data_IF_307900871343
#
_entry.id   IF_307900871343
#
_cell.length_a   1.000
_cell.length_b   1.000
_cell.length_c   1.000
_cell.angle_alpha   90.00
_cell.angle_beta   90.00
_cell.angle_gamma   90.00
#
_symmetry.space_group_name_H-M   'P 1'
#
loop_
_entity.id
_entity.type
_entity.pdbx_description
1 polymer ?
#
# COMPACT_ATOMS: atom_id res chain seq x y z
N UNK A 1 25.74 16.66 14.56
CA UNK A 1 26.76 17.42 15.46
C UNK A 1 26.13 17.83 16.63
N UNK A 2 27.00 17.30 18.00
CA UNK A 2 26.37 17.63 19.02
C UNK A 2 27.61 18.48 19.90
N UNK A 3 27.59 19.47 20.98
CA UNK A 3 28.58 19.88 21.67
C UNK A 3 29.14 18.88 23.31
N UNK A 4 30.14 19.04 23.53
CA UNK A 4 30.27 18.32 25.15
C UNK A 4 28.70 18.51 26.33
N UNK A 5 28.15 19.63 26.12
CA UNK A 5 26.91 19.46 27.13
C UNK A 5 25.13 18.69 26.28
N UNK A 6 26.17 17.87 25.25
CA UNK A 6 24.94 16.88 24.42
C UNK A 6 23.84 17.80 23.68
N UNK A 7 24.19 19.26 23.42
CA UNK A 7 23.21 20.14 22.66
C UNK A 7 23.49 20.19 21.04
N UNK A 8 22.35 19.65 20.72
CA UNK A 8 22.57 19.98 18.61
C UNK A 8 23.38 21.21 17.81
N UNK A 9 24.47 21.06 17.58
CA UNK A 9 25.02 22.23 16.90
C UNK A 9 25.04 22.73 14.89
N UNK A 10 24.73 21.19 14.99
CA UNK A 10 23.97 20.87 13.26
C UNK A 10 23.74 20.05 12.85
N UNK A 11 22.47 20.03 12.18
CA UNK A 11 21.97 19.19 11.35
C UNK A 11 21.38 19.10 10.16
N UNK A 12 22.06 17.71 9.11
CA UNK A 12 22.23 18.22 8.01
C UNK A 12 20.69 17.49 7.27
N UNK A 13 20.52 18.30 5.88
CA UNK A 13 18.69 17.67 5.39
C UNK A 13 18.14 16.21 5.56
N UNK A 14 19.34 15.82 5.04
CA UNK A 14 18.66 13.87 5.48
C UNK A 14 18.12 13.81 6.94
N UNK A 15 19.13 14.17 7.88
CA UNK A 15 18.47 14.22 9.57
C UNK A 15 16.95 15.03 9.67
N UNK A 16 17.72 16.25 9.19
CA UNK A 16 15.86 16.88 9.23
C UNK A 16 15.13 16.31 8.09
N UNK A 17 14.99 15.88 7.25
CA UNK A 17 13.80 14.94 6.73
C UNK A 17 13.20 13.45 7.61
N UNK A 18 14.41 13.07 7.96
CA UNK A 18 14.59 11.98 8.92
C UNK A 18 13.74 12.17 9.88
N UNK A 19 14.14 13.34 10.60
CA UNK A 19 13.17 13.61 12.06
C UNK A 19 12.03 14.15 11.97
N UNK A 20 11.71 14.92 10.89
CA UNK A 20 10.69 16.29 10.34
C UNK A 20 10.44 17.46 11.14
N UNK A 21 12.06 17.83 11.01
CA UNK A 21 11.97 18.74 12.17
C UNK A 21 12.80 19.51 11.26
N UNK A 22 12.81 20.24 11.47
CA UNK A 22 13.85 21.63 11.30
C UNK A 22 14.94 21.70 12.10
N UNK A 23 16.40 21.45 11.48
CA UNK A 23 17.28 21.77 12.71
C UNK A 23 17.91 23.33 12.98
N UNK A 24 17.65 24.33 12.27
CA UNK A 24 17.57 25.88 12.67
C UNK A 24 16.37 25.93 13.82
N UNK A 25 15.56 25.37 14.00
CA UNK A 25 14.91 25.14 15.24
C UNK A 25 15.27 24.30 16.76
N UNK A 26 16.15 23.93 16.43
CA UNK A 26 16.53 22.23 17.08
C UNK A 26 17.91 23.04 17.80
N UNK A 27 18.60 23.60 17.29
CA UNK A 27 20.14 24.17 17.25
C UNK A 27 20.01 24.94 18.31
N UNK A 28 21.07 24.04 19.96
CA UNK A 28 21.21 24.82 20.93
C UNK A 28 20.40 23.57 21.64
N UNK A 29 19.47 23.27 21.63
CA UNK A 29 18.64 22.11 22.11
C UNK A 29 19.40 20.69 22.83
N UNK A 30 18.80 20.43 24.04
CA UNK A 30 19.34 18.98 24.36
C UNK A 30 18.98 17.65 23.34
N UNK A 31 19.56 17.00 23.10
CA UNK A 31 19.10 15.53 22.09
C UNK A 31 17.95 14.95 22.39
N UNK A 32 18.15 15.28 23.75
CA UNK A 32 16.58 14.11 24.42
C UNK A 32 15.32 14.85 23.53
N UNK A 33 15.46 16.46 23.47
CA UNK A 33 14.58 16.89 22.71
C UNK A 33 14.03 16.37 21.09
N UNK A 34 15.20 15.56 20.65
CA UNK A 34 14.55 15.18 19.14
C UNK A 34 13.76 13.91 19.49
N UNK A 35 14.69 12.90 20.27
CA UNK A 35 13.82 11.77 20.10
C UNK A 35 14.04 11.13 21.83
N UNK A 36 13.15 10.40 22.56
CA UNK A 36 13.39 9.29 23.18
C UNK A 36 13.53 8.14 22.76
N UNK A 37 14.70 7.12 23.54
CA UNK A 37 14.97 6.09 23.27
C UNK A 37 14.22 4.81 24.46
N UNK A 38 13.42 3.52 23.91
CA UNK A 38 12.73 3.24 24.69
C UNK A 38 13.55 2.18 25.54
N UNK A 39 14.86 2.03 25.31
CA UNK A 39 15.63 1.86 26.30
C UNK A 39 16.35 2.12 26.99
N UNK A 40 16.36 2.25 28.52
CA UNK A 40 16.97 3.22 29.95
C UNK A 40 18.66 2.89 29.49
N UNK A 41 18.83 3.87 28.44
CA UNK A 41 20.48 3.50 27.82
C UNK A 41 20.69 5.60 28.80
N UNK A 42 21.09 5.12 30.03
CA UNK A 42 21.54 6.72 30.57
C UNK A 42 22.15 7.49 29.99
N UNK A 43 22.10 8.39 29.69
CA UNK A 43 22.79 9.43 28.36
C UNK A 43 24.00 9.45 29.38
N UNK A 44 24.30 9.55 30.15
CA UNK A 44 25.95 9.24 30.84
C UNK A 44 26.76 7.87 30.27
N UNK A 45 26.30 7.34 29.70
CA UNK A 45 26.47 6.20 29.73
C UNK A 45 27.24 6.03 27.93
N UNK A 46 26.21 7.22 26.92
CA UNK A 46 27.12 7.80 25.78
C UNK A 46 28.45 8.31 26.17
N UNK A 47 28.76 8.78 26.89
CA UNK A 47 29.68 9.78 27.13
C UNK A 47 31.03 9.47 27.92
N UNK A 48 30.93 8.08 28.36
CA UNK A 48 31.63 7.72 28.94
C UNK A 48 32.78 6.44 27.95
N UNK A 49 31.96 6.67 26.80
CA UNK A 49 32.30 5.88 25.78
C UNK A 49 33.66 6.73 24.71
N UNK A 50 34.69 6.95 25.12
CA UNK A 50 36.05 7.26 24.04
C UNK A 50 36.23 6.87 23.02
N UNK A 51 35.10 5.67 22.88
CA UNK A 51 35.65 4.41 21.64
C UNK A 51 34.04 5.00 20.86
N UNK A 52 34.17 4.78 19.44
CA UNK A 52 33.03 5.06 18.56
C UNK A 52 31.81 4.04 19.03
N UNK A 53 30.23 4.25 19.17
CA UNK A 53 29.73 2.65 19.28
C UNK A 53 28.83 3.45 18.53
N UNK A 54 28.05 1.81 17.96
CA UNK A 54 27.35 1.79 16.74
C UNK A 54 26.06 0.81 17.46
N UNK A 55 25.05 1.27 17.29
CA UNK A 55 23.77 0.81 18.06
C UNK A 55 22.79 0.31 16.60
N UNK A 56 22.42 -1.02 16.68
CA UNK A 56 21.58 -1.53 15.54
C UNK A 56 20.24 -1.85 15.95
N UNK A 57 19.26 -1.49 15.10
CA UNK A 57 17.50 -1.67 15.17
C UNK A 57 16.84 -0.70 16.32
N UNK A 58 17.89 0.48 16.61
CA UNK A 58 17.65 1.29 17.72
C UNK A 58 15.46 1.71 17.17
N UNK A 59 14.83 1.85 18.10
CA UNK A 59 13.36 2.41 18.22
C UNK A 59 13.60 3.60 18.69
N UNK A 60 13.38 4.59 18.21
CA UNK A 60 13.31 5.86 18.62
C UNK A 60 11.95 6.51 18.78
N UNK A 61 11.47 6.86 19.53
CA UNK A 61 10.25 7.88 19.81
C UNK A 61 10.04 9.16 19.40
N UNK A 62 10.25 9.95 18.58
CA UNK A 62 9.99 11.44 18.14
C UNK A 62 8.74 11.94 18.77
N UNK A 63 9.81 13.28 19.30
CA UNK A 63 8.65 13.99 20.07
C UNK A 63 7.23 14.30 20.02
N UNK A 64 7.27 14.12 18.38
CA UNK A 64 5.51 14.46 17.97
C UNK A 64 4.80 12.99 17.84
N UNK A 65 5.49 11.57 18.37
CA UNK A 65 4.47 10.00 18.45
C UNK A 65 4.81 9.54 17.53
N UNK A 66 5.50 9.65 16.76
CA UNK A 66 6.03 8.54 15.81
C UNK A 66 7.68 7.64 16.28
N UNK A 67 7.45 7.02 15.96
CA UNK A 67 8.31 5.78 16.33
C UNK A 67 9.09 5.39 14.43
N UNK A 68 10.77 5.83 14.74
CA UNK A 68 11.48 5.12 13.81
C UNK A 68 12.64 4.20 14.12
N UNK A 69 12.54 3.21 13.21
CA UNK A 69 13.51 1.97 13.40
C UNK A 69 15.19 2.55 12.87
N UNK A 70 16.42 3.16 13.53
CA UNK A 70 17.48 3.13 12.66
C UNK A 70 18.66 2.33 13.39
N UNK A 71 19.47 1.88 12.68
CA UNK A 71 20.77 1.93 13.09
C UNK A 71 21.75 3.79 13.62
N UNK A 72 22.38 3.64 14.28
CA UNK A 72 23.12 4.66 14.58
C UNK A 72 24.40 4.14 14.91
N UNK A 73 25.33 5.52 14.89
CA UNK A 73 26.50 5.41 14.96
C UNK A 73 26.92 6.50 16.11
N UNK A 74 27.54 6.65 17.03
CA UNK A 74 28.32 7.83 17.51
C UNK A 74 29.88 7.96 17.36
N UNK A 75 30.57 8.81 17.03
CA UNK A 75 31.45 9.12 17.01
C UNK A 75 32.42 10.35 17.42
N UNK A 76 33.37 10.46 18.71
CA UNK A 76 34.18 11.47 19.10
C UNK A 76 34.75 12.36 17.95
N UNK A 77 34.40 13.55 17.74
CA UNK A 77 35.12 14.51 16.83
C UNK A 77 36.41 15.27 17.44
N UNK A 78 37.83 14.83 17.14
CA UNK A 78 38.61 16.09 17.62
C UNK A 78 38.43 17.26 17.06
N UNK A 79 38.20 17.94 18.26
CA UNK A 79 38.15 19.39 17.66
C UNK A 79 38.92 20.34 19.25
N UNK A 80 38.62 21.30 19.37
CA UNK A 80 38.48 22.24 20.35
C UNK A 80 37.71 22.24 21.33
N UNK A 81 36.54 22.01 20.74
CA UNK A 81 35.42 21.41 21.44
C UNK A 81 35.01 20.40 21.57
N UNK A 82 34.71 19.40 22.30
CA UNK A 82 34.45 17.69 22.43
C UNK A 82 32.95 17.78 21.57
N UNK A 83 32.82 17.70 20.11
CA UNK A 83 32.00 17.55 19.58
C UNK A 83 31.66 15.94 19.35
N UNK A 84 30.55 15.38 19.32
CA UNK A 84 29.66 14.39 18.76
C UNK A 84 29.28 13.98 17.26
N UNK A 85 29.39 12.94 16.88
CA UNK A 85 28.91 13.17 15.73
C UNK A 85 28.18 11.72 15.65
N UNK A 86 26.71 11.94 15.33
CA UNK A 86 26.06 10.94 15.28
C UNK A 86 25.48 10.88 14.28
N UNK A 87 25.58 9.01 13.47
CA UNK A 87 25.29 9.29 12.12
C UNK A 87 23.87 8.09 12.42
N UNK A 88 22.74 8.62 11.66
CA UNK A 88 21.62 7.40 11.58
C UNK A 88 21.40 6.82 10.26
N UNK A 89 21.38 5.86 10.38
CA UNK A 89 20.70 5.01 9.46
C UNK A 89 19.36 4.55 9.09
N UNK A 90 18.33 4.96 8.67
CA UNK A 90 17.22 4.22 8.53
C UNK A 90 16.85 2.80 8.31
N UNK A 91 16.55 1.89 9.04
CA UNK A 91 16.19 0.66 8.39
C UNK A 91 14.77 0.36 8.05
N UNK A 92 13.88 0.78 8.35
CA UNK A 92 12.71 1.21 7.59
C UNK A 92 12.51 0.65 6.18
N UNK A 93 13.58 1.60 5.94
CA UNK A 93 13.72 1.95 4.32
C UNK A 93 14.35 0.75 3.62
N UNK A 94 15.39 -0.23 4.32
CA UNK A 94 16.49 -1.07 3.59
C UNK A 94 15.30 -2.70 4.23
N UNK A 95 14.29 -2.64 4.94
CA UNK A 95 13.36 -3.55 5.17
C UNK A 95 12.19 -3.60 4.64
N UNK A 96 11.59 -2.48 4.26
CA UNK A 96 10.58 -2.18 3.29
C UNK A 96 10.92 -2.76 2.32
N UNK A 97 12.10 -1.99 1.33
CA UNK A 97 12.75 -2.99 0.32
C UNK A 97 12.39 -4.64 0.39
N UNK A 98 13.12 -4.99 1.20
CA UNK A 98 13.06 -6.38 1.66
C UNK A 98 11.73 -6.67 1.70
N UNK A 99 11.24 -5.83 2.29
CA UNK A 99 9.71 -6.82 2.34
C UNK A 99 9.24 -6.61 1.26
N UNK A 100 8.80 -5.29 0.21
CA UNK A 100 8.81 -5.14 -0.40
C UNK A 100 9.07 -6.44 -2.29
N UNK A 101 10.39 -6.03 -2.01
CA UNK A 101 11.07 -7.64 -3.29
C UNK A 101 10.74 -9.03 -2.77
N UNK A 102 10.28 -9.23 -1.40
CA UNK A 102 9.93 -10.56 -0.75
C UNK A 102 8.30 -11.13 -1.50
N UNK A 103 7.81 -9.67 -1.22
CA UNK A 103 5.84 -9.71 -1.17
C UNK A 103 6.55 -9.95 -2.64
N UNK A 104 6.98 -9.41 -3.64
CA UNK A 104 7.28 -9.60 -5.47
C UNK A 104 7.50 -10.95 -5.82
N UNK A 105 8.64 -11.17 -5.18
CA UNK A 105 8.95 -12.38 -5.60
C UNK A 105 8.07 -13.60 -5.17
N UNK A 106 7.58 -13.61 -3.90
CA UNK A 106 5.89 -14.56 -3.52
C UNK A 106 5.01 -14.21 -4.52
N UNK A 107 4.24 -13.23 -4.52
CA UNK A 107 3.05 -12.58 -5.58
C UNK A 107 3.51 -12.98 -7.00
N UNK A 108 4.52 -13.13 -7.56
CA UNK A 108 5.16 -13.79 -8.98
C UNK A 108 5.14 -14.98 -8.93
N UNK A 109 5.54 -15.82 -7.84
CA UNK A 109 5.24 -17.45 -7.70
C UNK A 109 4.03 -17.97 -7.26
N UNK A 110 3.31 -17.50 -6.78
CA UNK A 110 1.88 -17.63 -6.85
C UNK A 110 1.15 -17.19 -7.76
N UNK A 111 1.45 -16.04 -8.54
CA UNK A 111 0.68 -15.92 -9.73
C UNK A 111 1.07 -16.84 -10.58
N UNK A 112 2.29 -17.71 -10.70
CA UNK A 112 2.23 -19.05 -12.02
C UNK A 112 1.58 -20.01 -11.59
N UNK A 113 1.78 -20.35 -9.91
CA UNK A 113 0.76 -21.54 -9.89
C UNK A 113 -0.51 -21.29 -9.77
N UNK A 114 -1.16 -20.09 -9.36
CA UNK A 114 -2.56 -19.79 -9.72
C UNK A 114 -2.80 -19.67 -11.02
N UNK A 115 -1.74 -19.19 -11.68
CA UNK A 115 -2.41 -19.13 -13.38
C UNK A 115 -2.45 -20.57 -14.14
N UNK A 116 -1.55 -21.92 -13.15
CA UNK A 116 -1.69 -23.30 -13.62
C UNK A 116 -2.94 -24.04 -13.44
N UNK A 117 -3.32 -23.88 -12.22
CA UNK A 117 -4.41 -24.30 -11.41
C UNK A 117 -5.54 -23.45 -12.36
N UNK A 118 -5.57 -22.29 -12.49
CA UNK A 118 -6.84 -21.92 -12.96
C UNK A 118 -6.99 -22.30 -14.55
N UNK A 119 -5.89 -22.41 -15.10
CA UNK A 119 -6.19 -23.33 -16.48
C UNK A 119 -6.78 -24.73 -16.35
N UNK A 120 -6.01 -25.33 -15.08
CA UNK A 120 -6.71 -27.00 -14.78
C UNK A 120 -7.76 -26.74 -14.12
N UNK A 121 -8.78 -25.77 -13.45
CA UNK A 121 -9.81 -25.80 -12.94
C UNK A 121 -10.80 -25.42 -13.92
N UNK A 122 -10.36 -24.64 -15.35
CA UNK A 122 -11.11 -23.77 -16.66
C UNK A 122 -11.93 -25.30 -17.49
N UNK A 123 -10.85 -26.16 -17.80
CA UNK A 123 -10.75 -27.30 -18.23
C UNK A 123 -12.27 -28.16 -18.08
N UNK A 124 -12.03 -28.61 -16.89
CA UNK A 124 -13.55 -29.96 -16.38
C UNK A 124 -14.80 -28.82 -16.40
N UNK A 125 -14.47 -27.47 -16.06
CA UNK A 125 -16.06 -26.56 -16.19
C UNK A 125 -16.43 -26.63 -17.31
N UNK A 126 -15.37 -26.32 -18.51
CA UNK A 126 -15.66 -25.89 -19.36
C UNK A 126 -16.74 -27.46 -20.14
N UNK A 127 -16.01 -28.59 -19.65
CA UNK A 127 -16.62 -29.92 -20.10
C UNK A 127 -18.08 -30.38 -19.46
N UNK A 128 -18.15 -29.75 -18.43
CA UNK A 128 -19.26 -29.87 -17.47
C UNK A 128 -20.06 -28.77 -18.21
N UNK A 129 -20.25 -27.62 -18.63
CA UNK A 129 -21.01 -26.49 -19.55
C UNK A 129 -21.45 -27.18 -20.53
N UNK A 130 -20.29 -27.75 -21.55
CA UNK A 130 -20.72 -28.53 -22.94
C UNK A 130 -21.01 -29.64 -22.60
N UNK A 131 -21.20 -30.56 -21.54
CA UNK A 131 -22.39 -31.67 -21.13
C UNK A 131 -23.48 -31.22 -20.83
N UNK A 132 -23.61 -30.34 -19.90
CA UNK A 132 -24.70 -29.88 -19.80
C UNK A 132 -25.84 -29.11 -21.07
N UNK A 133 -25.04 -27.95 -21.77
CA UNK A 133 -25.54 -27.82 -23.05
C UNK A 133 -26.16 -28.64 -23.87
N UNK A 134 -25.33 -30.10 -24.14
CA UNK A 134 -25.41 -31.41 -25.34
C UNK A 134 -27.04 -32.03 -24.47
N UNK A 135 -26.65 -32.12 -23.55
CA UNK A 135 -27.95 -32.86 -22.33
C UNK A 135 -29.16 -31.70 -22.69
N UNK A 136 -29.04 -30.51 -22.45
CA UNK A 136 -30.15 -28.90 -22.47
C UNK A 136 -30.99 -29.79 -24.24
N UNK A 137 -30.30 -30.21 -24.91
CA UNK A 137 -30.45 -30.31 -26.49
C UNK A 137 -31.26 -31.39 -27.13
N UNK A 138 -30.87 -32.80 -25.87
CA UNK A 138 -31.46 -34.10 -26.03
C UNK A 138 -33.31 -34.08 -25.13
N UNK A 139 -33.03 -33.41 -24.13
CA UNK A 139 -34.47 -33.57 -23.37
C UNK A 139 -35.58 -32.61 -24.18
N UNK A 140 -36.56 -33.83 -23.96
CA UNK A 140 -37.85 -33.55 -24.04
C UNK A 140 -39.04 -32.59 -23.19
N UNK A 141 -38.64 -33.06 -21.81
CA UNK A 141 -39.30 -32.51 -20.43
C UNK A 141 -38.47 -31.45 -20.01
N UNK A 142 -39.74 -30.18 -20.47
CA UNK A 142 -39.07 -29.13 -20.25
C UNK A 142 -38.67 -28.70 -18.73
N UNK A 143 -39.30 -29.51 -17.88
CA UNK A 143 -38.74 -29.45 -16.61
C UNK A 143 -37.43 -29.56 -16.16
N UNK A 144 -36.93 -30.56 -16.82
CA UNK A 144 -35.50 -30.96 -16.81
C UNK A 144 -34.56 -29.66 -17.27
N UNK A 145 -34.92 -28.75 -18.29
CA UNK A 145 -34.17 -27.56 -18.97
C UNK A 145 -33.73 -26.89 -17.52
N UNK A 146 -34.50 -26.88 -16.44
CA UNK A 146 -34.39 -25.94 -15.33
C UNK A 146 -32.51 -26.35 -14.45
N UNK A 147 -32.49 -27.89 -14.39
CA UNK A 147 -31.36 -28.48 -14.07
C UNK A 147 -30.47 -28.50 -14.91
N UNK A 148 -30.70 -28.46 -16.09
CA UNK A 148 -29.22 -27.78 -17.38
C UNK A 148 -28.81 -26.70 -17.32
N UNK A 149 -29.72 -25.41 -16.77
CA UNK A 149 -29.23 -24.01 -17.14
C UNK A 149 -29.00 -23.87 -15.66
N UNK A 150 -29.18 -24.42 -14.13
CA UNK A 150 -28.51 -24.50 -13.15
C UNK A 150 -27.09 -24.26 -13.23
N UNK A 151 -26.77 -26.01 -13.81
CA UNK A 151 -25.57 -26.33 -14.21
C UNK A 151 -24.58 -25.60 -14.92
N UNK A 152 -25.19 -24.91 -15.97
CA UNK A 152 -24.88 -24.29 -16.73
C UNK A 152 -24.00 -22.51 -15.88
N UNK A 153 -25.37 -22.09 -15.39
CA UNK A 153 -25.09 -20.76 -14.92
C UNK A 153 -23.59 -21.18 -13.82
N UNK A 154 -23.89 -22.01 -12.64
CA UNK A 154 -22.83 -22.14 -11.66
C UNK A 154 -21.06 -22.81 -12.48
N UNK A 155 -21.34 -23.34 -13.53
CA UNK A 155 -20.23 -23.57 -14.50
C UNK A 155 -19.53 -21.84 -14.89
N UNK A 156 -20.73 -21.45 -15.32
CA UNK A 156 -19.96 -19.88 -16.07
C UNK A 156 -20.07 -19.15 -14.58
N UNK A 157 -20.67 -19.00 -13.19
CA UNK A 157 -19.69 -18.75 -12.24
C UNK A 157 -18.65 -18.90 -11.72
N UNK A 158 -18.60 -20.14 -11.50
CA UNK A 158 -17.13 -20.37 -10.93
C UNK A 158 -16.17 -20.33 -12.34
N UNK A 159 -16.37 -20.87 -13.36
CA UNK A 159 -15.19 -20.13 -14.01
C UNK A 159 -15.30 -18.70 -14.61
N UNK A 160 -16.11 -17.18 -14.26
CA UNK A 160 -15.89 -16.04 -13.72
C UNK A 160 -15.31 -15.90 -12.00
N UNK A 161 -15.35 -16.79 -11.21
CA UNK A 161 -14.80 -16.74 -10.48
C UNK A 161 -12.90 -17.21 -10.46
N UNK A 162 -12.98 -17.69 -10.91
CA UNK A 162 -11.28 -18.15 -11.26
C UNK A 162 -10.77 -17.44 -12.62
N UNK A 163 -11.31 -16.60 -13.25
CA UNK A 163 -10.76 -15.59 -13.97
C UNK A 163 -10.33 -14.30 -13.35
N UNK A 164 -11.49 -14.15 -12.16
CA UNK A 164 -10.93 -13.18 -11.41
C UNK A 164 -9.66 -13.13 -10.62
N UNK A 165 -9.52 -14.59 -10.45
CA UNK A 165 -8.74 -15.11 -9.15
C UNK A 165 -7.25 -14.74 -10.19
N UNK A 166 -7.12 -14.56 -11.47
CA UNK A 166 -5.94 -14.30 -12.34
C UNK A 166 -5.39 -12.89 -12.26
N UNK A 167 -6.33 -11.90 -11.97
CA UNK A 167 -6.28 -10.36 -12.38
C UNK A 167 -6.21 -10.55 -13.50
N UNK A 168 -5.85 -9.16 -14.77
CA UNK A 168 -5.79 -8.76 -15.70
C UNK A 168 -4.52 -9.83 -16.24
N UNK A 169 -5.45 -10.30 -17.28
CA UNK A 169 -4.78 -11.49 -18.09
C UNK A 169 -3.78 -10.95 -19.51
N UNK A 170 -3.94 -9.41 -19.46
CA UNK A 170 -3.10 -8.51 -20.83
C UNK A 170 -2.63 -7.89 -19.96
N UNK A 171 -0.93 -7.34 -20.88
CA UNK A 171 -0.12 -6.55 -20.48
C UNK A 171 -0.79 -5.12 -20.18
N UNK A 172 -0.53 -4.36 -19.55
CA UNK A 172 -1.24 -2.99 -19.67
C UNK A 172 -1.26 -1.81 -20.69
N UNK A 173 -2.04 -1.63 -21.48
CA UNK A 173 -1.94 -0.98 -22.33
C UNK A 173 -1.78 0.82 -22.05
N UNK A 174 -0.50 1.41 -22.11
CA UNK A 174 -0.23 2.52 -21.22
C UNK A 174 -0.37 3.88 -22.36
N UNK A 175 -0.75 4.40 -21.84
CA UNK A 175 -1.04 6.10 -22.57
C UNK A 175 -1.47 7.02 -21.90
N UNK A 176 -1.08 8.16 -22.09
CA UNK A 176 -1.39 9.45 -21.34
C UNK A 176 -2.64 9.42 -21.28
N UNK A 177 -2.82 9.73 -19.43
CA UNK A 177 -4.54 9.80 -18.85
C UNK A 177 -4.17 10.86 -17.62
N UNK A 178 -5.35 11.49 -17.97
CA UNK A 178 -5.80 12.06 -16.60
C UNK A 178 -5.76 11.34 -15.43
N UNK A 179 -5.48 11.15 -14.33
CA UNK A 179 -5.51 10.58 -13.67
C UNK A 179 -7.14 10.43 -12.42
N UNK A 180 -7.35 11.98 -12.81
CA UNK A 180 -8.65 12.47 -11.76
C UNK A 180 -9.84 12.17 -12.64
N UNK A 181 -9.97 11.74 -13.78
CA UNK A 181 -10.95 11.29 -14.70
C UNK A 181 -11.15 9.51 -14.15
N UNK A 182 -9.98 9.09 -13.85
CA UNK A 182 -9.90 7.58 -13.38
C UNK A 182 -10.55 7.83 -11.81
N UNK A 183 -10.33 8.59 -10.84
CA UNK A 183 -10.05 8.97 -9.61
C UNK A 183 -11.99 9.16 -9.44
N UNK A 184 -12.30 10.29 -10.26
CA UNK A 184 -14.04 10.72 -10.82
C UNK A 184 -15.09 9.73 -11.15
N UNK A 185 -14.40 8.55 -12.15
CA UNK A 185 -15.18 7.35 -12.39
C UNK A 185 -15.73 6.75 -11.46
N UNK A 186 -14.56 6.10 -10.79
CA UNK A 186 -14.11 5.70 -9.29
C UNK A 186 -15.61 6.49 -8.41
N UNK A 187 -15.38 7.37 -8.06
CA UNK A 187 -16.12 8.33 -7.00
C UNK A 187 -17.51 8.20 -7.38
N UNK A 188 -18.04 8.35 -8.93
CA UNK A 188 -18.96 7.89 -9.24
C UNK A 188 -19.83 6.57 -9.31
N UNK A 189 -19.41 5.67 -9.53
CA UNK A 189 -19.13 4.21 -9.50
C UNK A 189 -19.98 4.33 -7.82
N UNK A 190 -19.03 4.59 -7.01
CA UNK A 190 -19.17 4.38 -5.54
C UNK A 190 -20.72 5.07 -4.78
N UNK A 191 -20.64 6.85 -5.51
CA UNK A 191 -21.69 7.19 -4.64
C UNK A 191 -23.05 6.14 -5.47
N UNK A 192 -22.88 6.07 -6.57
CA UNK A 192 -23.75 5.07 -7.34
C UNK A 192 -24.23 3.90 -6.59
N UNK A 193 -23.81 3.05 -6.32
CA UNK A 193 -23.67 2.20 -5.18
C UNK A 193 -23.96 2.19 -3.56
N UNK A 194 -23.04 3.16 -2.95
CA UNK A 194 -23.67 3.46 -1.62
C UNK A 194 -24.42 4.38 -1.44
N UNK A 195 -25.13 5.38 -2.21
CA UNK A 195 -26.29 6.34 -2.03
C UNK A 195 -25.64 7.08 -0.75
N UNK A 196 -26.78 7.37 -0.27
CA UNK A 196 -26.59 8.60 1.16
C UNK A 196 -25.61 7.76 1.98
N UNK A 197 -25.38 6.00 2.19
CA UNK A 197 -24.81 5.20 3.43
C UNK A 197 -23.45 6.28 3.81
N UNK A 198 -22.53 6.68 2.89
CA UNK A 198 -21.18 7.72 3.35
C UNK A 198 -21.50 8.90 2.33
N UNK A 199 -20.01 9.34 3.14
CA UNK A 199 -19.53 10.74 2.58
C UNK A 199 -18.55 10.46 1.83
N UNK A 200 -18.58 11.06 0.71
CA UNK A 200 -17.46 10.81 -0.16
C UNK A 200 -16.78 12.21 -0.56
N UNK A 201 -15.72 12.28 0.23
CA UNK A 201 -14.77 13.76 0.38
C UNK A 201 -13.80 13.75 -1.09
N UNK A 202 -13.73 14.68 -2.10
CA UNK A 202 -12.34 14.49 -2.67
C UNK A 202 -11.65 15.31 -2.58
N UNK A 203 -10.48 15.61 -2.63
CA UNK A 203 -9.39 16.02 -2.38
C UNK A 203 -8.07 16.43 -3.07
N UNK A 204 -8.17 16.79 -3.96
CA UNK A 204 -7.69 16.17 -5.46
C UNK A 204 -6.27 17.57 -5.45
N UNK A 205 -5.23 17.27 -6.12
CA UNK A 205 -3.95 18.30 -6.36
C UNK A 205 -4.32 18.40 -7.87
N UNK A 206 -4.70 19.38 -8.47
CA UNK A 206 -4.79 19.76 -9.99
C UNK A 206 -3.80 19.72 -10.51
N UNK A 207 -2.36 20.43 -9.89
CA UNK A 207 -1.34 19.92 -10.55
C UNK A 207 -0.65 18.73 -11.15
N UNK A 208 -1.63 18.29 -11.12
CA UNK A 208 -0.68 16.22 -11.41
C UNK A 208 -0.88 16.62 -13.10
N UNK A 209 0.45 16.15 -13.84
CA UNK A 209 0.34 16.31 -14.91
C UNK A 209 -0.01 14.71 -16.11
N UNK A 210 -0.40 14.27 -16.99
CA UNK A 210 -0.58 13.27 -17.36
C UNK A 210 0.32 12.28 -17.06
N UNK A 211 0.00 10.85 -16.80
CA UNK A 211 0.40 9.45 -16.40
C UNK A 211 0.55 8.44 -17.55
N UNK A 212 1.54 8.37 -17.94
CA UNK A 212 1.51 6.90 -18.64
C UNK A 212 0.56 5.79 -17.59
N UNK A 213 -0.70 5.06 -17.92
CA UNK A 213 -1.43 4.02 -17.73
C UNK A 213 -2.36 3.66 -18.63
N UNK A 214 -2.73 2.00 -17.77
CA UNK A 214 -4.29 1.69 -18.42
C UNK A 214 -5.11 2.39 -17.67
N UNK A 215 -6.33 2.84 -18.35
CA UNK A 215 -7.37 3.45 -17.70
C UNK A 215 -7.97 2.26 -16.58
N UNK A 216 -8.51 1.68 -17.77
CA UNK A 216 -9.32 0.25 -17.13
C UNK A 216 -8.79 -0.56 -16.25
N UNK A 217 -7.48 -0.56 -16.32
CA UNK A 217 -7.00 -1.53 -14.84
C UNK A 217 -6.64 -1.07 -13.67
N UNK A 218 -6.49 0.56 -13.73
CA UNK A 218 -6.55 1.63 -12.93
C UNK A 218 -7.88 2.07 -12.04
N UNK A 219 -9.03 1.74 -13.21
CA UNK A 219 -10.15 1.87 -12.34
C UNK A 219 -10.77 0.77 -11.99
N UNK A 220 -10.42 -0.66 -11.85
CA UNK A 220 -10.22 -2.02 -11.29
C UNK A 220 -9.35 -1.94 -9.75
N UNK A 221 -8.24 -1.37 -10.10
CA UNK A 221 -7.34 -1.26 -8.82
C UNK A 221 -8.34 -0.72 -7.68
N UNK A 222 -8.74 0.91 -8.18
CA UNK A 222 -9.06 2.08 -7.38
C UNK A 222 -10.12 1.31 -6.64
N UNK A 223 -11.47 0.75 -7.53
CA UNK A 223 -12.53 0.27 -7.61
C UNK A 223 -12.88 -1.10 -6.34
N UNK A 224 -11.62 -2.10 -6.33
CA UNK A 224 -11.54 -2.88 -5.39
C UNK A 224 -11.22 -2.41 -3.95
N UNK A 225 -10.47 -1.01 -3.70
CA UNK A 225 -9.55 -0.69 -2.70
C UNK A 225 -10.58 0.04 -2.11
N UNK A 226 -11.86 1.16 -2.74
CA UNK A 226 -12.82 1.92 -2.23
C UNK A 226 -14.13 1.23 -1.98
N UNK A 227 -14.39 -0.10 -2.45
CA UNK A 227 -15.37 -1.14 -2.40
C UNK A 227 -15.00 -1.87 -1.07
N UNK A 228 -13.87 -1.99 -0.80
CA UNK A 228 -13.53 -2.66 0.45
C UNK A 228 -13.89 -1.58 1.82
N UNK A 229 -13.09 -0.11 1.35
CA UNK A 229 -13.41 0.76 2.79
C UNK A 229 -15.04 0.97 2.80
N UNK A 230 -15.59 1.18 1.56
CA UNK A 230 -17.26 0.88 1.70
C UNK A 230 -17.54 -0.49 2.43
N UNK A 231 -17.34 -1.31 2.02
CA UNK A 231 -18.12 -2.36 2.93
C UNK A 231 -17.03 -2.45 4.60
N UNK A 232 -16.29 -2.41 4.46
CA UNK A 232 -15.41 -2.28 6.24
C UNK A 232 -16.25 -1.09 7.09
N UNK A 233 -17.11 0.06 6.10
CA UNK A 233 -17.73 1.19 6.66
C UNK A 233 -19.00 0.34 7.15
N UNK A 234 -19.70 -0.02 6.01
CA UNK A 234 -21.09 -0.77 6.22
C UNK A 234 -21.20 -1.59 7.14
N UNK A 235 -20.34 -2.32 7.54
CA UNK A 235 -20.28 -3.52 8.24
C UNK A 235 -20.09 -3.87 9.78
N UNK A 236 -19.63 -2.34 10.27
CA UNK A 236 -18.84 -1.63 11.40
C UNK A 236 -20.71 -1.27 11.59
N UNK A 237 -20.70 -1.68 13.41
CA UNK A 237 -21.74 -0.68 13.98
C UNK A 237 -21.15 0.53 14.56
N UNK A 238 -20.74 1.53 13.67
CA UNK A 238 -19.83 2.49 14.11
C UNK A 238 -20.88 3.84 14.69
N UNK A 239 -20.78 4.29 15.16
CA UNK A 239 -22.21 5.60 15.62
C UNK A 239 -21.33 7.35 15.05
N UNK A 240 -20.47 6.70 13.89
CA UNK A 240 -20.64 7.84 13.28
C UNK A 240 -20.37 7.65 11.65
N UNK A 241 -21.34 9.09 11.06
CA UNK A 241 -21.36 8.54 9.58
C UNK A 241 -20.17 8.08 9.49
N UNK A 242 -19.71 7.31 7.99
CA UNK A 242 -19.05 6.56 7.07
C UNK A 242 -18.94 7.31 6.20
N UNK A 243 -17.15 8.09 6.30
CA UNK A 243 -16.56 8.43 5.27
C UNK A 243 -15.47 8.30 4.34
N UNK A 244 -15.20 8.38 3.28
CA UNK A 244 -14.29 8.09 2.28
C UNK A 244 -13.50 9.47 1.98
N UNK A 245 -12.38 9.32 1.86
CA UNK A 245 -11.50 10.60 1.21
C UNK A 245 -10.81 9.62 0.25
N UNK A 246 -10.85 10.27 -0.98
CA UNK A 246 -10.10 10.35 -2.22
C UNK A 246 -9.33 11.15 -2.68
N UNK A 247 -7.66 10.97 -1.80
CA UNK A 247 -6.56 12.50 -2.35
C UNK A 247 -6.09 12.23 -2.96
N UNK A 248 -5.33 12.80 -4.25
CA UNK A 248 -3.89 13.29 -4.97
C UNK A 248 -3.05 14.04 -4.49
N UNK A 249 -2.05 13.67 -4.75
CA UNK A 249 -0.37 14.51 -4.73
C UNK A 249 0.50 14.21 -5.31
N UNK A 250 1.13 14.99 -5.93
CA UNK A 250 2.81 14.58 -6.35
C UNK A 250 3.71 14.72 -5.25
N UNK A 251 4.67 13.55 -5.61
CA UNK A 251 5.75 12.97 -4.98
C UNK A 251 7.18 13.12 -5.19
N UNK A 252 8.19 13.74 -4.85
CA UNK A 252 8.95 14.31 -5.45
C UNK A 252 10.26 13.49 -4.89
N UNK A 253 11.19 13.29 -5.67
CA UNK A 253 12.28 12.37 -5.33
C UNK A 253 11.97 11.31 -4.13
N UNK A 254 11.23 10.26 -4.88
CA UNK A 254 11.04 9.04 -3.77
C UNK A 254 11.30 7.79 -4.57
N UNK A 255 11.78 6.89 -3.68
CA UNK A 255 12.04 5.43 -4.47
C UNK A 255 11.53 4.31 -4.36
N UNK A 256 10.69 3.63 -5.26
CA UNK A 256 9.97 2.60 -4.95
C UNK A 256 11.08 1.24 -5.22
N UNK A 257 11.40 0.28 -4.82
CA UNK A 257 12.22 -0.77 -4.82
C UNK A 257 13.64 -0.20 -4.50
N UNK A 258 13.93 -0.79 -5.95
CA UNK A 258 15.22 0.32 -5.90
C UNK A 258 15.67 1.17 -6.80
N UNK A 259 14.12 1.47 -7.77
CA UNK A 259 14.25 2.60 -8.67
C UNK A 259 14.03 4.01 -8.24
N UNK A 260 14.36 5.08 -8.65
CA UNK A 260 14.42 6.29 -8.29
C UNK A 260 13.98 7.02 -8.89
N UNK A 261 12.64 7.44 -8.60
CA UNK A 261 11.60 8.58 -9.22
C UNK A 261 11.98 9.63 -9.23
N UNK A 262 11.92 10.73 -9.87
CA UNK A 262 12.13 11.92 -9.85
C UNK A 262 10.53 12.65 -9.50
N UNK A 263 9.62 12.28 -9.81
CA UNK A 263 8.28 12.40 -9.55
C UNK A 263 6.86 11.13 -9.65
N UNK A 264 6.42 11.28 -9.10
CA UNK A 264 5.16 10.19 -8.65
C UNK A 264 4.02 11.04 -8.02
N UNK A 265 2.57 9.91 -8.90
CA UNK A 265 1.55 10.68 -8.42
C UNK A 265 0.91 10.10 -7.13
N UNK A 266 0.74 10.12 -6.34
CA UNK A 266 0.35 9.46 -5.09
C UNK A 266 -1.53 9.93 -4.88
N UNK A 267 -1.70 8.35 -4.77
CA UNK A 267 -3.63 8.51 -4.71
C UNK A 267 -3.49 7.56 -3.58
N UNK A 268 -4.48 8.22 -2.60
CA UNK A 268 -4.85 7.78 -1.23
C UNK A 268 -6.69 7.60 -1.20
N UNK A 269 -6.71 6.30 -0.69
CA UNK A 269 -8.16 6.13 -0.25
C UNK A 269 -7.99 5.75 1.27
N UNK A 270 -8.85 6.84 2.19
CA UNK A 270 -8.78 6.79 3.19
C UNK A 270 -10.14 7.10 3.55
N UNK A 271 -10.72 5.95 5.06
CA UNK A 271 -11.63 5.34 5.08
C UNK A 271 -11.78 5.31 6.87
N UNK A 272 -12.96 5.80 7.35
CA UNK A 272 -12.68 5.73 8.90
C UNK A 272 -13.58 4.76 9.33
N UNK A 273 -13.17 3.64 8.75
CA UNK A 273 -13.86 2.06 9.13
C UNK A 273 -13.26 1.80 10.39
N UNK A 274 -13.44 0.64 10.79
CA UNK A 274 -13.24 0.11 12.28
C UNK A 274 -11.62 -0.30 12.33
N UNK A 275 -10.87 -0.59 11.22
CA UNK A 275 -9.53 -0.24 10.79
C UNK A 275 -9.12 -2.45 10.37
N UNK A 276 -8.09 -2.37 10.19
CA UNK A 276 -7.49 -4.27 9.87
C UNK A 276 -6.74 -4.46 11.29
N UNK A 277 -7.04 -5.49 11.37
CA UNK A 277 -6.41 -6.46 12.33
C UNK A 277 -5.13 -6.53 12.18
N UNK A 278 -4.07 -6.73 13.10
CA UNK A 278 -3.06 -6.73 12.86
C UNK A 278 -2.21 -8.11 12.37
N UNK A 279 -2.90 -8.96 13.14
CA UNK A 279 -2.75 -10.57 12.71
C UNK A 279 -2.99 -10.50 11.30
N UNK A 280 -3.54 -10.12 10.43
CA UNK A 280 -3.41 -10.00 8.75
C UNK A 280 -3.05 -9.26 8.01
N UNK A 281 -2.58 -7.76 8.73
CA UNK A 281 -2.01 -6.49 8.06
C UNK A 281 -1.20 -6.89 7.14
N UNK A 282 -0.17 -7.59 7.64
CA UNK A 282 0.94 -8.21 7.05
C UNK A 282 0.63 -9.21 5.83
N UNK A 283 -0.52 -9.71 5.60
CA UNK A 283 -0.73 -10.62 4.42
C UNK A 283 -1.96 -10.11 3.67
N UNK A 284 -2.62 -8.93 3.76
CA UNK A 284 -3.87 -8.09 3.13
C UNK A 284 -3.92 -8.67 1.90
N UNK A 285 -2.44 -8.35 1.02
CA UNK A 285 -2.42 -8.19 0.00
C UNK A 285 -2.14 -9.61 -1.32
N UNK A 286 -2.15 -11.12 0.13
CA UNK A 286 -2.17 -12.42 -0.89
C UNK A 286 -3.41 -12.75 -0.97
N UNK A 287 -3.65 -13.37 -2.18
CA UNK A 287 -4.45 -14.13 -2.67
C UNK A 287 -5.40 -14.31 -1.21
N UNK A 288 -6.86 -14.98 -1.37
CA UNK A 288 -7.91 -15.55 -0.16
C UNK A 288 -7.35 -15.22 0.58
N UNK A 289 -6.89 -13.96 1.80
CA UNK A 289 -6.76 -13.99 2.42
C UNK A 289 -7.98 -12.40 2.91
N UNK A 290 -8.29 -12.49 3.69
CA UNK A 290 -9.81 -11.77 3.93
C UNK A 290 -10.28 -11.84 5.21
N UNK A 291 -10.21 -10.76 5.89
CA UNK A 291 -10.99 -10.80 7.18
C UNK A 291 -12.48 -10.62 7.74
N UNK A 292 -12.94 -11.28 6.55
CA UNK A 292 -14.40 -11.69 6.07
C UNK A 292 -14.72 -12.49 5.70
N UNK A 293 -16.16 -13.36 5.94
CA UNK A 293 -16.45 -14.80 6.10
C UNK A 293 -16.86 -14.46 4.58
N UNK A 294 -17.42 -13.39 4.14
CA UNK A 294 -18.03 -13.41 2.54
C UNK A 294 -17.07 -12.99 1.54
N UNK A 295 -16.10 -12.10 1.85
CA UNK A 295 -14.86 -11.60 1.02
C UNK A 295 -14.25 -12.73 0.41
N UNK A 296 -13.74 -12.38 -0.95
CA UNK A 296 -13.40 -13.51 -1.76
C UNK A 296 -11.82 -13.12 -1.82
N UNK A 297 -11.37 -12.18 -0.89
CA UNK A 297 -10.00 -12.05 -0.28
C UNK A 297 -9.06 -11.86 -2.40
N UNK A 298 -9.47 -11.44 -2.97
CA UNK A 298 -8.37 -11.40 -4.03
C UNK A 298 -8.67 -9.63 -4.64
N UNK A 299 -9.40 -8.70 -4.28
CA UNK A 299 -9.59 -7.45 -4.61
C UNK A 299 -8.00 -7.07 -4.32
N UNK A 300 -7.72 -7.09 -3.05
CA UNK A 300 -6.32 -6.05 -3.00
C UNK A 300 -5.53 -7.21 -3.51
N UNK A 301 -5.04 -8.11 -3.56
CA UNK A 301 -4.27 -8.80 -4.68
C UNK A 301 -4.04 -8.20 -6.20
N UNK A 302 -5.02 -7.92 -6.77
CA UNK A 302 -5.11 -7.72 -8.03
C UNK A 302 -4.75 -6.34 -7.61
N UNK A 303 -5.57 -5.61 -7.21
CA UNK A 303 -4.80 -3.92 -7.06
C UNK A 303 -3.59 -4.09 -6.86
N UNK A 304 -2.95 -4.55 -5.74
CA UNK A 304 -1.35 -4.60 -6.45
C UNK A 304 -0.36 -5.14 -7.83
N UNK A 305 -1.08 -6.25 -8.04
CA UNK A 305 -0.14 -6.46 -9.07
C UNK A 305 -1.09 -5.60 -9.97
N UNK A 306 -1.59 -4.63 -10.36
CA UNK A 306 -2.07 -3.93 -11.57
C UNK A 306 -1.10 -2.59 -10.73
N UNK A 307 -1.23 -2.56 -9.79
CA UNK A 307 -0.34 -1.01 -9.86
C UNK A 307 1.48 -1.40 -10.31
N UNK A 308 1.41 -2.66 -9.23
CA UNK A 308 3.22 -3.60 -9.75
C UNK A 308 3.41 -3.48 -11.39
N UNK A 309 2.43 -3.76 -12.63
CA UNK A 309 2.54 -3.42 -13.66
C UNK A 309 2.94 -2.49 -14.46
N UNK A 310 1.93 -0.92 -13.29
CA UNK A 310 2.52 0.06 -13.72
C UNK A 310 3.64 0.59 -12.63
N UNK A 311 4.83 -0.41 -12.52
CA UNK A 311 5.99 0.20 -12.16
C UNK A 311 5.84 1.16 -10.39
N UNK A 312 4.70 0.58 -9.96
CA UNK A 312 3.93 1.41 -8.87
C UNK A 312 4.49 0.49 -8.13
N UNK A 313 3.82 1.43 -6.61
CA UNK A 313 3.70 0.28 -5.20
C UNK A 313 2.42 0.42 -4.46
N UNK A 314 1.82 0.24 -4.00
CA UNK A 314 0.41 -0.23 -3.29
C UNK A 314 1.17 0.06 -1.34
N UNK A 315 0.62 0.51 -0.86
CA UNK A 315 1.13 0.69 0.99
C UNK A 315 -0.38 0.48 1.58
N UNK A 316 -0.24 0.48 2.63
CA UNK A 316 -1.56 0.52 3.58
C UNK A 316 -1.16 0.70 4.75
N UNK A 317 -1.83 1.57 5.44
CA UNK A 317 -1.61 1.92 7.25
C UNK A 317 -2.63 1.65 7.51
N UNK A 318 -3.55 1.17 8.56
CA UNK A 318 -4.33 1.19 9.27
C UNK A 318 -4.16 1.21 10.51
N UNK A 319 -5.51 1.58 11.27
CA UNK A 319 -5.56 2.28 13.04
C UNK A 319 -6.95 2.30 12.87
N UNK A 320 -7.97 1.98 14.35
CA UNK A 320 -9.09 1.59 14.57
C UNK A 320 -9.65 2.81 14.46
N UNK A 321 -10.33 3.05 13.16
CA UNK A 321 -11.16 4.28 12.62
C UNK A 321 -10.41 4.93 11.60
N UNK A 322 -9.48 4.23 11.06
CA UNK A 322 -8.94 5.09 9.70
C UNK A 322 -8.18 4.13 9.16
N UNK A 323 -8.04 3.80 8.29
CA UNK A 323 -7.33 3.24 7.08
C UNK A 323 -7.12 3.75 5.86
N UNK A 324 -6.13 3.35 5.87
CA UNK A 324 -5.37 4.51 4.22
C UNK A 324 -4.98 3.49 3.51
N UNK A 325 -5.33 3.52 2.21
CA UNK A 325 -4.48 2.89 1.08
C UNK A 325 -4.00 3.65 -0.14
N UNK A 326 -2.27 3.82 -0.04
CA UNK A 326 -1.79 4.35 -0.47
C UNK A 326 -1.23 4.18 -2.22
N UNK A 327 -1.81 4.27 -3.62
CA UNK A 327 -0.87 4.17 -4.42
C UNK A 327 0.21 5.14 -5.17
N UNK A 328 1.19 4.41 -5.59
CA UNK A 328 2.43 5.49 -5.75
C UNK A 328 2.74 4.67 -7.03
N UNK A 329 2.15 6.07 -8.47
CA UNK A 329 2.22 5.79 -9.97
C UNK A 329 3.71 6.45 -10.27
N UNK A 330 4.28 5.98 -11.06
CA UNK A 330 5.59 7.25 -12.09
C UNK A 330 4.84 7.60 -12.67
N UNK A 331 5.08 9.39 -12.87
CA UNK A 331 5.04 10.14 -13.88
C UNK A 331 6.54 10.00 -14.68
N UNK A 332 6.27 9.36 -15.88
CA UNK A 332 7.37 9.39 -16.59
C UNK A 332 7.17 10.90 -16.99
N UNK A 333 8.41 11.42 -17.25
CA UNK A 333 8.95 12.87 -17.91
C UNK A 333 8.98 12.58 -19.47
N UNK A 334 7.86 13.47 -20.03
CA UNK A 334 7.43 13.13 -21.57
C UNK A 334 9.02 13.27 -22.51
N UNK A 335 10.45 13.42 -21.86
CA UNK A 335 11.65 13.58 -22.50
C UNK A 335 12.38 12.93 -21.75
N UNK A 336 12.50 11.36 -22.11
CA UNK A 336 13.37 10.45 -22.06
C UNK A 336 13.39 9.42 -22.71
N UNK A 337 13.57 9.20 -24.31
CA UNK A 337 13.32 8.46 -25.03
C UNK A 337 15.32 8.58 -26.14
#
# INVERSE_FOLDING_TARGET
LLDGDFCLRYMNPAAEALFEMSGLRLIGSPVQELFLEEVETDAQTLFDLARPYTKRKATLRLTHGKEIVVDYSVSPMQGADAMLLIEFQPIDRLLRIAREEAGIATSRANRVLVRGLAHEIKNPLGGLRGAAQLLARELTDMRLHEYTDVIIEEADRLRNLVDRMLGPHRPPDLKPINVHEVVERVARLIQAEAGDAIMLVRDYDPSIPEIQADREQLIQALLNIVRNALEAITSSPAKRPGQIILRTRTVRQHTIGLVHHRLLCRIEVIDNGPGIPAEIMQNIFFPMVSGRAEGSGLGLSISQSIVHQHHGSLECDSEPGQTRFTLLIPIQDARGG
#
